data_IF_493851691585
#
_entry.id   IF_493851691585
#
_cell.length_a   1.000
_cell.length_b   1.000
_cell.length_c   1.000
_cell.angle_alpha   90.00
_cell.angle_beta   90.00
_cell.angle_gamma   90.00
#
_symmetry.space_group_name_H-M   'P 1'
#
loop_
_entity.id
_entity.type
_entity.pdbx_description
1 polymer ?
#
# COMPACT_ATOMS: atom_id res chain seq x y z
N UNK A 1 -3.30 16.89 -4.41
CA UNK A 1 -3.19 16.66 -5.65
C UNK A 1 -4.16 16.67 -6.64
N UNK A 2 -3.97 17.08 -8.27
CA UNK A 2 -4.61 18.01 -9.33
C UNK A 2 -5.15 16.39 -9.79
N UNK A 3 -6.34 16.07 -9.45
CA UNK A 3 -6.57 15.46 -9.85
C UNK A 3 -8.12 15.15 -11.18
N UNK A 4 -8.21 15.09 -12.27
CA UNK A 4 -8.98 15.40 -13.39
C UNK A 4 -9.95 14.06 -12.74
N UNK A 5 -11.47 14.65 -13.35
CA UNK A 5 -12.60 14.16 -13.01
C UNK A 5 -12.46 12.57 -13.30
N UNK A 6 -12.12 12.43 -14.77
CA UNK A 6 -12.11 11.42 -15.68
C UNK A 6 -10.90 10.19 -15.17
N UNK A 7 -10.17 10.91 -14.11
CA UNK A 7 -8.71 9.53 -13.62
C UNK A 7 -8.95 9.64 -11.92
N UNK A 8 -10.35 10.56 -11.50
CA UNK A 8 -10.57 10.20 -9.74
C UNK A 8 -11.76 8.84 -10.30
N UNK A 9 -11.12 8.43 -9.27
CA UNK A 9 -12.24 6.95 -8.62
C UNK A 9 -12.84 7.19 -6.97
N UNK A 10 -14.05 6.93 -7.66
CA UNK A 10 -14.65 7.52 -6.22
C UNK A 10 -16.00 5.99 -5.87
N UNK A 11 -15.39 4.82 -6.22
CA UNK A 11 -15.48 4.07 -6.10
C UNK A 11 -14.71 3.21 -4.60
N UNK A 12 -15.16 2.90 -3.49
CA UNK A 12 -14.61 2.63 -2.48
C UNK A 12 -13.88 1.06 -2.94
N UNK A 13 -14.78 0.31 -3.41
CA UNK A 13 -14.43 -1.16 -3.40
C UNK A 13 -13.07 -1.12 -4.50
N UNK A 14 -12.99 -0.58 -5.46
CA UNK A 14 -11.78 -0.22 -6.05
C UNK A 14 -11.15 0.27 -5.53
N UNK A 15 -11.04 1.36 -4.64
CA UNK A 15 -9.82 1.79 -3.60
C UNK A 15 -9.28 0.90 -3.11
N UNK A 16 -10.23 -0.02 -2.02
CA UNK A 16 -9.46 -1.32 -1.39
C UNK A 16 -9.04 -1.99 -1.91
N UNK A 17 -9.19 -2.37 -2.98
CA UNK A 17 -9.34 -3.36 -3.87
C UNK A 17 -7.07 -3.30 -4.33
N UNK A 18 -6.85 -1.99 -4.48
CA UNK A 18 -5.64 -1.07 -4.30
C UNK A 18 -4.89 -1.46 -2.90
N UNK A 19 -5.38 -0.94 -1.85
CA UNK A 19 -5.20 -1.30 -0.07
C UNK A 19 -4.61 -2.72 -0.67
N UNK A 20 -5.59 -3.68 -0.51
CA UNK A 20 -4.85 -5.31 -0.49
C UNK A 20 -4.17 -5.72 -1.34
N UNK A 21 -4.31 -5.43 -2.46
CA UNK A 21 -3.04 -6.06 -3.41
C UNK A 21 -1.78 -5.49 -3.44
N UNK A 22 -1.83 -3.83 -3.08
CA UNK A 22 -0.25 -3.26 -2.56
C UNK A 22 -0.16 -2.66 -1.52
N UNK A 23 -0.29 -3.33 0.16
CA UNK A 23 -0.55 -3.10 1.52
C UNK A 23 0.54 -2.16 1.75
N UNK A 24 1.70 -2.46 1.36
CA UNK A 24 3.14 -1.17 1.91
C UNK A 24 2.67 -0.10 1.06
N UNK A 25 1.86 0.27 2.52
CA UNK A 25 1.89 1.97 2.50
C UNK A 25 3.04 2.71 3.40
N UNK A 26 2.87 4.19 2.55
CA UNK A 26 3.73 5.16 3.07
C UNK A 26 2.88 6.21 4.31
N UNK A 27 2.99 6.09 5.28
CA UNK A 27 2.19 6.69 6.19
C UNK A 27 2.67 7.91 6.63
N UNK A 28 2.39 9.24 6.61
CA UNK A 28 2.69 10.23 6.64
C UNK A 28 2.26 11.28 7.71
N UNK A 29 2.91 11.97 8.49
CA UNK A 29 2.44 12.48 9.81
C UNK A 29 2.84 13.96 9.77
N UNK A 30 2.70 14.99 10.20
CA UNK A 30 3.18 16.53 10.52
C UNK A 30 3.11 16.90 11.80
N UNK A 31 3.64 17.29 12.17
CA UNK A 31 3.76 18.24 13.95
C UNK A 31 3.95 19.85 13.70
N UNK A 32 3.27 20.59 14.30
CA UNK A 32 4.35 22.31 13.66
C UNK A 32 5.27 22.18 14.50
N UNK A 33 6.53 22.65 13.89
CA UNK A 33 7.65 22.55 14.68
C UNK A 33 7.89 23.80 15.90
N UNK A 34 8.06 22.83 17.26
CA UNK A 34 7.91 23.79 18.22
C UNK A 34 9.40 25.03 18.59
N UNK A 35 9.25 26.12 17.91
CA UNK A 35 10.37 26.83 17.46
C UNK A 35 9.78 28.27 18.55
N UNK A 36 9.06 28.36 19.20
CA UNK A 36 8.89 29.16 20.02
C UNK A 36 9.63 29.05 21.60
N UNK A 37 10.12 29.98 22.18
CA UNK A 37 9.87 30.46 23.30
C UNK A 37 9.19 30.51 24.33
N UNK A 38 8.43 30.32 23.75
CA UNK A 38 6.84 30.13 24.75
C UNK A 38 6.56 28.93 25.26
N UNK A 39 7.11 28.14 23.73
CA UNK A 39 7.50 26.63 24.88
C UNK A 39 8.12 26.13 25.13
N UNK A 40 9.69 26.78 25.06
CA UNK A 40 10.40 26.75 26.02
C UNK A 40 9.97 27.12 27.78
N UNK A 41 9.26 28.29 27.87
CA UNK A 41 9.15 28.85 29.15
C UNK A 41 7.77 27.81 29.65
N UNK A 42 7.31 27.25 28.79
CA UNK A 42 5.84 25.95 29.29
C UNK A 42 7.11 24.60 29.58
N UNK A 43 7.80 24.68 28.59
CA UNK A 43 8.14 22.97 28.88
C UNK A 43 9.39 22.45 29.90
N UNK A 44 10.08 23.90 30.44
CA UNK A 44 11.35 24.19 30.93
C UNK A 44 12.62 23.01 30.01
N UNK A 45 12.62 22.74 29.04
CA UNK A 45 13.46 21.79 27.81
C UNK A 45 13.81 23.37 26.89
N UNK A 46 15.45 23.47 27.18
CA UNK A 46 16.26 24.17 25.93
C UNK A 46 15.56 23.16 24.88
N UNK A 47 15.40 24.42 23.56
CA UNK A 47 15.52 24.10 22.48
C UNK A 47 16.53 22.84 21.84
N UNK A 48 16.09 21.35 21.74
CA UNK A 48 16.89 20.57 21.59
C UNK A 48 17.74 20.66 20.53
N UNK A 49 18.88 21.77 19.99
CA UNK A 49 19.87 21.56 18.65
C UNK A 49 19.72 20.30 17.96
N UNK A 50 18.71 19.55 17.76
CA UNK A 50 19.34 18.49 16.87
C UNK A 50 17.51 17.94 16.25
N UNK A 51 17.26 19.06 15.75
CA UNK A 51 16.14 18.90 14.86
C UNK A 51 16.26 17.85 13.92
N UNK A 52 15.83 16.75 14.10
CA UNK A 52 16.58 15.38 13.03
C UNK A 52 15.34 16.04 12.08
N UNK A 53 15.24 15.80 10.74
CA UNK A 53 14.40 16.02 9.47
C UNK A 53 13.18 15.57 9.65
N UNK A 54 13.16 14.93 10.57
CA UNK A 54 11.50 14.21 10.49
C UNK A 54 11.10 14.27 11.30
N UNK A 55 11.58 15.57 12.30
CA UNK A 55 11.17 15.82 13.86
C UNK A 55 9.35 16.52 13.19
N UNK A 56 9.46 17.15 12.60
CA UNK A 56 8.31 18.19 11.67
C UNK A 56 7.12 17.28 10.85
N UNK A 57 8.02 16.78 9.89
CA UNK A 57 6.90 15.51 9.03
C UNK A 57 8.05 14.48 8.70
N UNK A 58 7.22 13.15 9.30
CA UNK A 58 8.00 12.32 8.57
C UNK A 58 7.54 11.05 8.01
N UNK A 59 7.83 10.32 7.21
CA UNK A 59 7.11 9.45 6.41
C UNK A 59 7.47 7.67 6.91
N UNK A 60 7.11 6.99 6.93
CA UNK A 60 7.28 5.36 7.39
C UNK A 60 6.38 4.50 6.53
N UNK A 61 7.37 2.90 5.80
CA UNK A 61 6.96 2.78 4.89
C UNK A 61 6.41 1.34 5.75
N UNK A 62 4.88 1.22 6.12
CA UNK A 62 4.09 0.16 6.72
C UNK A 62 3.32 -0.81 6.09
N UNK A 63 3.15 -1.85 6.37
CA UNK A 63 2.86 -2.93 5.66
C UNK A 63 1.19 -2.59 6.49
N UNK A 64 -0.02 -2.69 5.54
CA UNK A 64 -1.47 -2.23 6.17
C UNK A 64 -2.18 -3.55 5.88
N UNK A 65 -3.53 -3.76 6.81
CA UNK A 65 -4.37 -4.65 6.32
C UNK A 65 -5.93 -3.56 6.65
N UNK A 66 -6.44 -3.81 5.73
CA UNK A 66 -7.70 -2.76 6.11
C UNK A 66 -8.79 -3.63 6.50
N UNK A 67 -9.70 -3.28 7.47
CA UNK A 67 -10.71 -3.81 8.29
C UNK A 67 -11.95 -3.22 7.51
N UNK A 68 -13.13 -3.91 7.12
CA UNK A 68 -14.32 -3.65 6.75
C UNK A 68 -14.88 -3.26 7.94
N UNK A 69 -15.72 -2.11 7.97
CA UNK A 69 -16.72 -1.60 8.99
C UNK A 69 -18.05 -2.89 8.76
N UNK A 70 -18.47 -3.74 9.48
CA UNK A 70 -19.70 -4.66 8.95
C UNK A 70 -20.88 -3.71 8.87
N UNK A 71 -21.42 -2.82 9.58
CA UNK A 71 -22.31 -1.94 9.60
C UNK A 71 -22.40 -0.79 8.61
N UNK A 72 -21.23 -0.92 7.84
CA UNK A 72 -21.49 0.10 6.73
C UNK A 72 -21.72 1.46 6.80
N UNK A 73 -21.25 1.72 8.06
CA UNK A 73 -21.48 3.48 8.31
C UNK A 73 -20.56 4.21 8.31
N UNK A 74 -19.27 3.43 8.05
CA UNK A 74 -17.94 4.03 7.76
C UNK A 74 -17.01 3.51 6.79
N UNK A 75 -15.91 4.31 6.50
CA UNK A 75 -15.34 3.28 5.19
C UNK A 75 -14.03 2.33 5.83
N UNK A 76 -14.47 1.75 6.98
CA UNK A 76 -13.61 0.96 7.65
C UNK A 76 -12.19 1.68 7.81
N UNK A 77 -11.35 0.91 8.51
CA UNK A 77 -10.66 1.34 9.05
C UNK A 77 -8.62 0.48 8.51
N UNK A 78 -7.44 1.12 9.04
CA UNK A 78 -6.57 0.38 8.47
C UNK A 78 -6.03 -0.07 9.41
N UNK A 79 -5.65 -0.97 9.85
CA UNK A 79 -4.60 -1.61 10.91
C UNK A 79 -3.23 -2.14 11.13
N UNK A 80 -2.23 -2.09 11.55
CA UNK A 80 -0.88 -2.10 11.44
C UNK A 80 -0.20 -1.84 12.56
N UNK A 81 1.22 -2.58 13.04
CA UNK A 81 2.46 -1.86 14.29
C UNK A 81 3.63 -1.40 13.47
N UNK A 82 4.21 -0.49 14.43
CA UNK A 82 5.02 0.19 14.32
C UNK A 82 6.28 -0.67 15.43
N UNK A 83 7.73 -0.25 14.58
CA UNK A 83 8.89 -0.91 15.73
C UNK A 83 8.61 0.05 17.11
N UNK A 84 8.84 -0.29 18.37
CA UNK A 84 8.08 0.20 19.49
C UNK A 84 9.11 1.65 19.37
N UNK A 85 10.59 2.03 18.93
CA UNK A 85 11.23 2.82 18.92
C UNK A 85 11.22 3.64 17.82
N UNK A 86 9.75 3.53 16.64
CA UNK A 86 9.60 4.23 15.76
C UNK A 86 9.31 5.56 16.33
N UNK A 87 10.11 6.98 15.72
CA UNK A 87 9.55 8.17 16.27
C UNK A 87 7.74 8.89 15.61
N UNK A 88 7.11 7.87 14.66
CA UNK A 88 6.11 8.47 14.73
C UNK A 88 4.82 7.61 15.52
N UNK A 89 5.25 6.97 16.66
CA UNK A 89 4.73 6.70 17.65
C UNK A 89 4.08 7.78 18.68
N UNK A 90 5.30 8.71 18.56
CA UNK A 90 5.07 10.08 19.96
C UNK A 90 4.25 11.42 18.79
N UNK A 91 4.66 11.46 17.42
CA UNK A 91 4.22 12.18 16.06
C UNK A 91 2.71 11.92 16.22
N UNK A 92 2.20 10.79 16.21
CA UNK A 92 0.50 10.61 16.40
C UNK A 92 0.01 10.88 17.22
N UNK A 93 0.53 10.55 18.33
CA UNK A 93 0.05 10.73 20.05
C UNK A 93 -0.04 12.61 20.00
N UNK A 94 0.64 12.88 19.71
CA UNK A 94 0.71 14.38 19.81
C UNK A 94 -0.68 14.67 18.82
N UNK A 95 -0.41 14.53 17.27
CA UNK A 95 -1.52 14.61 16.55
C UNK A 95 -1.67 13.52 15.27
N UNK A 96 -2.69 13.11 15.57
CA UNK A 96 -3.67 12.12 15.24
C UNK A 96 -4.21 11.81 13.87
N UNK A 97 -4.19 13.03 12.95
CA UNK A 97 -4.18 13.14 11.73
C UNK A 97 -3.08 12.48 10.67
N UNK A 98 -3.67 11.93 10.18
CA UNK A 98 -2.41 11.39 9.32
C UNK A 98 -2.73 11.13 7.64
N UNK A 99 -1.79 10.96 6.55
CA UNK A 99 -2.03 9.97 5.61
C UNK A 99 -1.79 8.98 5.12
N UNK A 100 -2.03 7.79 4.83
CA UNK A 100 -1.42 7.41 4.10
C UNK A 100 -1.58 6.78 2.94
N UNK A 101 -0.62 6.43 2.19
CA UNK A 101 -0.15 6.55 0.39
C UNK A 101 -0.18 5.18 -0.06
N UNK A 102 -1.06 4.67 -0.58
CA UNK A 102 -0.80 3.47 -1.69
C UNK A 102 -0.34 3.84 -2.90
N UNK A 103 0.44 2.75 -3.41
CA UNK A 103 1.16 2.85 -5.04
C UNK A 103 0.91 1.40 -5.53
N UNK A 104 0.16 1.41 -6.92
CA UNK A 104 0.48 0.42 -7.46
C UNK A 104 1.17 0.07 -7.93
N UNK A 105 1.42 -0.76 -8.96
CA UNK A 105 1.92 -1.03 -10.51
C UNK A 105 1.84 0.81 -11.13
N UNK A 106 3.32 1.06 -11.81
CA UNK A 106 3.41 1.97 -12.71
C UNK A 106 3.76 1.69 -14.04
N UNK A 107 3.98 2.00 -15.13
CA UNK A 107 4.98 2.81 -16.22
C UNK A 107 5.11 3.99 -16.96
N UNK A 108 6.36 4.02 -17.15
CA UNK A 108 6.60 5.37 -18.33
C UNK A 108 5.68 4.69 -19.43
N UNK A 109 4.96 5.47 -20.01
CA UNK A 109 4.28 5.36 -21.03
C UNK A 109 4.94 5.72 -22.64
N UNK A 110 5.46 5.11 -23.58
CA UNK A 110 6.46 5.93 -24.74
C UNK A 110 5.27 6.06 -25.90
N UNK A 111 5.62 7.75 -25.99
CA UNK A 111 4.46 7.96 -27.41
C UNK A 111 4.76 7.37 -28.66
N UNK A 112 5.82 6.39 -28.71
CA UNK A 112 5.75 5.53 -29.88
C UNK A 112 4.99 4.25 -30.52
N UNK A 113 3.94 4.21 -28.92
CA UNK A 113 2.95 2.90 -28.79
C UNK A 113 1.94 3.34 -29.50
N UNK A 114 1.55 4.92 -29.25
CA UNK A 114 0.58 5.16 -29.67
C UNK A 114 0.20 5.45 -31.51
N UNK A 115 -0.59 4.68 -32.24
CA UNK A 115 -0.41 4.08 -33.55
C UNK A 115 -1.00 5.74 -34.31
N UNK A 116 -1.66 6.38 -33.83
CA UNK A 116 -2.08 7.61 -34.14
C UNK A 116 -0.78 8.53 -34.11
N UNK A 117 -0.02 8.58 -33.55
CA UNK A 117 1.15 9.44 -33.10
C UNK A 117 1.55 9.72 -34.80
N UNK A 118 2.07 8.47 -35.62
CA UNK A 118 2.55 8.61 -37.15
C UNK A 118 2.00 9.23 -37.70
N UNK A 119 0.63 9.95 -37.11
CA UNK A 119 -1.04 10.64 -38.51
C UNK A 119 -0.51 11.97 -37.84
N UNK A 120 -0.55 12.30 -36.41
CA UNK A 120 -0.98 13.44 -36.03
C UNK A 120 0.69 14.42 -35.42
N UNK A 121 1.43 13.39 -34.96
CA UNK A 121 2.80 14.11 -34.16
C UNK A 121 2.30 14.81 -33.01
N UNK A 122 0.93 14.15 -32.36
CA UNK A 122 0.48 14.84 -30.89
C UNK A 122 0.29 13.99 -30.04
N UNK A 123 1.56 13.66 -29.43
CA UNK A 123 1.40 13.16 -28.53
C UNK A 123 2.67 13.34 -27.92
N UNK A 124 2.89 13.39 -26.36
CA UNK A 124 4.19 13.53 -25.20
C UNK A 124 3.97 12.57 -24.32
N UNK A 125 5.10 12.31 -23.51
CA UNK A 125 5.51 11.18 -22.88
C UNK A 125 4.55 11.03 -21.76
N UNK A 126 3.93 9.72 -20.67
CA UNK A 126 3.10 10.32 -20.17
C UNK A 126 3.73 9.04 -18.62
N UNK A 127 3.15 8.66 -17.75
CA UNK A 127 3.09 7.68 -16.83
C UNK A 127 1.42 7.11 -16.80
N UNK A 128 1.42 5.52 -17.05
CA UNK A 128 0.55 4.92 -16.23
C UNK A 128 0.51 4.41 -14.56
N UNK A 129 -0.18 4.64 -13.94
CA UNK A 129 -0.42 4.24 -12.31
C UNK A 129 -1.99 3.82 -11.92
N UNK A 130 -1.76 3.98 -10.25
CA UNK A 130 -3.06 3.73 -9.69
C UNK A 130 -2.40 4.37 -8.37
N UNK A 131 -2.89 5.48 -7.60
CA UNK A 131 -2.77 5.89 -6.28
C UNK A 131 -4.35 5.66 -5.25
N UNK A 132 -3.76 5.38 -4.08
CA UNK A 132 -5.51 5.88 -3.11
C UNK A 132 -4.20 6.28 -1.74
N UNK A 133 -4.47 7.68 -1.63
CA UNK A 133 -4.54 8.68 -0.44
C UNK A 133 -5.56 8.05 0.30
N UNK A 134 -5.16 7.98 1.72
CA UNK A 134 -6.39 7.60 2.63
C UNK A 134 -5.76 8.43 3.76
N UNK A 135 -7.17 9.35 4.31
CA UNK A 135 -6.79 10.48 5.08
C UNK A 135 -7.13 9.57 6.56
N UNK A 136 -7.16 10.06 7.30
CA UNK A 136 -7.55 9.50 8.79
C UNK A 136 -7.17 9.55 10.18
N UNK A 137 -7.41 10.00 11.25
CA UNK A 137 -7.09 9.63 12.54
C UNK A 137 -6.48 8.14 13.05
N UNK A 138 -5.36 8.27 13.70
CA UNK A 138 -4.16 7.06 13.91
C UNK A 138 -4.91 7.01 15.44
N UNK A 139 -4.63 6.10 15.96
CA UNK A 139 -5.13 5.39 17.87
C UNK A 139 -3.60 4.67 17.36
N UNK A 140 -2.57 4.90 18.81
CA UNK A 140 -1.58 3.99 18.87
C UNK A 140 -2.23 2.97 19.91
N UNK A 141 -1.83 2.05 19.89
CA UNK A 141 -2.17 0.73 21.03
C UNK A 141 -0.94 0.15 21.72
N UNK A 142 -1.10 0.10 22.90
CA UNK A 142 0.17 -0.18 23.60
C UNK A 142 -0.30 -1.27 24.79
N UNK A 143 0.74 -2.12 24.72
CA UNK A 143 0.58 -3.03 25.63
C UNK A 143 -0.68 -4.14 25.69
N UNK A 144 -1.25 -4.10 24.35
CA UNK A 144 -2.27 -5.08 24.05
C UNK A 144 -2.44 -6.08 23.07
N UNK A 145 -2.10 -7.13 24.11
CA UNK A 145 -1.87 -8.33 23.23
C UNK A 145 -2.36 -9.16 22.65
N UNK A 146 -3.64 -9.35 22.96
CA UNK A 146 -4.78 -10.05 22.11
C UNK A 146 -5.27 -9.13 20.87
N UNK A 147 -5.07 -7.76 20.72
CA UNK A 147 -5.36 -6.56 19.74
C UNK A 147 -4.13 -6.46 18.97
N UNK A 148 -2.83 -6.89 19.27
CA UNK A 148 -1.37 -6.75 18.67
C UNK A 148 -1.58 -8.72 17.99
N UNK A 149 -2.07 -9.73 18.78
CA UNK A 149 -2.40 -11.10 18.02
C UNK A 149 -3.48 -11.09 16.77
N UNK A 150 -3.93 -10.49 17.01
CA UNK A 150 -5.58 -10.38 15.67
C UNK A 150 -4.68 -9.45 14.77
N UNK A 151 -4.16 -8.49 15.19
CA UNK A 151 -3.49 -7.34 13.93
C UNK A 151 -2.80 -8.72 12.87
N UNK A 152 -2.18 -8.98 13.94
CA UNK A 152 -0.55 -9.97 13.25
C UNK A 152 -1.13 -11.02 12.38
N UNK A 153 -2.08 -11.68 13.07
CA UNK A 153 -2.74 -12.75 11.90
C UNK A 153 -3.49 -12.17 10.98
N UNK A 154 -3.86 -11.14 11.14
CA UNK A 154 -4.48 -10.16 10.17
C UNK A 154 -3.67 -9.94 9.06
N UNK A 155 -2.39 -9.49 8.96
CA UNK A 155 -1.15 -9.05 7.76
C UNK A 155 -0.69 -10.41 7.29
N UNK A 156 0.02 -11.92 8.69
CA UNK A 156 0.04 -12.58 8.16
C UNK A 156 -0.69 -13.44 7.09
N UNK A 157 -1.85 -13.64 7.50
CA UNK A 157 -3.23 -14.32 6.32
C UNK A 157 -3.26 -13.50 5.05
N UNK A 158 -2.95 -12.16 5.18
CA UNK A 158 -3.29 -11.58 3.67
C UNK A 158 -2.17 -12.01 3.23
N UNK A 159 -0.88 -12.07 3.52
CA UNK A 159 0.58 -12.13 2.66
C UNK A 159 0.71 -13.67 2.45
N UNK A 160 -0.07 -14.44 2.91
CA UNK A 160 0.59 -15.94 2.90
C UNK A 160 -1.08 -16.26 1.72
N UNK A 161 -1.83 -15.20 2.18
CA UNK A 161 -2.83 -15.68 0.74
C UNK A 161 -2.38 -15.62 -0.53
N UNK A 162 -1.24 -14.41 -0.50
CA UNK A 162 -0.70 -14.28 -1.67
C UNK A 162 0.36 -15.54 -2.65
N UNK A 163 0.49 -16.14 -1.42
CA UNK A 163 1.66 -17.06 -2.00
C UNK A 163 0.39 -18.28 -3.05
N UNK A 164 1.04 -18.72 -3.72
CA UNK A 164 0.86 -20.09 -4.92
C UNK A 164 0.09 -20.90 -3.97
N UNK A 165 -0.69 -21.89 -4.17
CA UNK A 165 -1.38 -23.02 -3.94
C UNK A 165 -0.69 -24.12 -3.41
N UNK A 166 0.54 -24.22 -4.84
CA UNK A 166 1.20 -25.46 -5.17
C UNK A 166 3.13 -24.85 -5.43
N UNK A 167 3.58 -26.34 -5.11
CA UNK A 167 4.74 -26.31 -5.60
C UNK A 167 5.38 -27.27 -6.57
N UNK A 168 5.86 -26.98 -7.42
CA UNK A 168 6.63 -28.32 -8.11
C UNK A 168 8.33 -28.73 -7.09
N UNK A 169 7.93 -29.56 -7.19
CA UNK A 169 9.03 -30.54 -7.07
C UNK A 169 10.20 -30.62 -7.58
N UNK A 170 11.27 -29.81 -7.27
CA UNK A 170 12.32 -30.24 -8.19
C UNK A 170 12.76 -31.27 -7.86
N UNK A 171 13.63 -32.96 -8.77
CA UNK A 171 13.89 -34.05 -8.00
C UNK A 171 15.73 -33.86 -7.23
N UNK A 172 15.37 -33.57 -6.19
CA UNK A 172 16.28 -33.10 -5.52
C UNK A 172 16.34 -33.19 -3.99
N UNK A 173 15.57 -33.42 -3.49
CA UNK A 173 15.19 -34.31 -2.72
C UNK A 173 15.79 -35.54 -2.66
N UNK A 174 16.73 -35.98 -2.24
CA UNK A 174 17.66 -37.62 -2.56
C UNK A 174 16.89 -38.96 -1.60
N UNK A 175 15.79 -38.72 -1.47
CA UNK A 175 14.71 -40.12 -1.10
C UNK A 175 13.52 -40.54 -1.25
N UNK A 176 13.31 -39.78 -2.33
CA UNK A 176 11.61 -39.78 -3.13
C UNK A 176 11.72 -40.85 -5.23
N UNK A 177 12.23 -41.94 -4.98
CA UNK A 177 11.95 -42.25 -5.98
C UNK A 177 10.13 -41.80 -6.67
N UNK A 178 10.10 -40.74 -7.24
CA UNK A 178 8.30 -40.76 -7.56
C UNK A 178 7.92 -39.45 -8.08
N UNK A 179 7.68 -39.37 -9.45
CA UNK A 179 6.54 -38.39 -10.05
C UNK A 179 6.57 -36.98 -9.71
N UNK A 180 6.79 -36.29 -10.90
CA UNK A 180 6.84 -34.53 -10.88
C UNK A 180 5.05 -34.48 -10.62
N UNK A 181 4.80 -34.27 -9.21
CA UNK A 181 3.75 -34.07 -8.79
C UNK A 181 4.39 -32.12 -7.77
N UNK A 182 2.73 -31.53 -8.20
CA UNK A 182 2.41 -30.24 -7.34
C UNK A 182 1.77 -30.81 -6.17
N UNK A 183 2.43 -30.30 -5.16
CA UNK A 183 2.52 -30.35 -3.87
C UNK A 183 1.86 -29.12 -2.99
N UNK A 184 1.04 -29.22 -2.49
CA UNK A 184 0.53 -28.09 -1.56
C UNK A 184 1.72 -26.91 -0.97
N UNK A 185 1.72 -25.76 -1.08
CA UNK A 185 2.21 -25.06 -0.12
C UNK A 185 1.69 -24.78 1.34
N UNK A 186 2.49 -25.42 2.24
CA UNK A 186 1.61 -24.77 3.63
C UNK A 186 1.69 -23.61 3.86
N UNK A 187 0.76 -22.66 4.18
CA UNK A 187 0.31 -21.16 4.83
C UNK A 187 1.02 -20.73 5.81
N UNK A 188 1.47 -20.60 6.10
CA UNK A 188 2.17 -20.30 7.61
C UNK A 188 1.29 -19.24 8.41
N UNK A 189 0.83 -20.09 9.77
CA UNK A 189 0.14 -19.04 10.80
C UNK A 189 0.95 -19.32 12.09
N UNK A 190 0.57 -17.40 12.64
CA UNK A 190 1.41 -17.07 13.59
C UNK A 190 1.67 -17.59 14.95
N UNK A 191 0.29 -18.55 14.89
CA UNK A 191 0.50 -19.43 15.85
C UNK A 191 1.57 -20.70 15.74
N UNK A 192 1.86 -20.41 14.60
CA UNK A 192 3.12 -22.05 14.82
C UNK A 192 4.14 -21.35 15.47
N UNK A 193 4.60 -19.74 15.67
CA UNK A 193 5.59 -19.34 16.54
C UNK A 193 5.49 -20.04 17.48
N UNK A 194 6.76 -19.94 18.35
CA UNK A 194 6.89 -20.10 19.71
C UNK A 194 6.32 -19.45 20.83
N UNK A 195 5.28 -19.46 21.91
CA UNK A 195 4.59 -18.33 22.23
C UNK A 195 5.31 -17.82 23.28
N UNK A 196 6.48 -18.06 23.93
CA UNK A 196 7.33 -17.45 24.70
C UNK A 196 8.42 -16.65 23.60
N UNK A 197 8.78 -16.72 22.36
CA UNK A 197 9.46 -16.01 21.56
C UNK A 197 8.14 -15.10 20.93
N UNK A 198 7.34 -15.51 20.96
CA UNK A 198 5.93 -14.39 19.63
C UNK A 198 5.45 -13.04 21.18
N UNK A 199 5.43 -13.78 22.37
CA UNK A 199 4.91 -12.98 23.55
C UNK A 199 6.08 -11.85 23.30
N UNK A 200 7.73 -12.01 23.29
CA UNK A 200 9.05 -11.07 23.52
C UNK A 200 8.72 -10.31 22.28
N UNK A 201 8.95 -11.37 21.80
CA UNK A 201 9.05 -10.04 20.03
C UNK A 201 7.63 -9.02 20.13
N UNK A 202 6.50 -9.15 20.59
CA UNK A 202 5.17 -8.44 20.24
C UNK A 202 5.76 -7.27 21.28
N UNK A 203 6.65 -7.19 22.65
CA UNK A 203 7.15 -6.19 22.74
C UNK A 203 7.51 -5.13 22.22
N UNK A 204 8.07 -5.57 21.63
CA UNK A 204 9.35 -4.66 20.66
C UNK A 204 8.14 -3.90 19.40
N UNK A 205 6.20 -3.95 19.29
CA UNK A 205 5.84 -3.50 18.51
C UNK A 205 5.43 -2.62 19.01
N UNK A 206 4.65 -1.67 18.83
CA UNK A 206 3.31 -0.89 19.27
C UNK A 206 2.28 -1.14 18.37
N UNK A 207 0.88 -1.17 18.31
CA UNK A 207 -0.18 -1.10 17.42
C UNK A 207 -0.33 0.26 16.96
N UNK A 208 -1.07 -0.27 15.70
CA UNK A 208 -1.68 1.46 14.72
C UNK A 208 -2.71 0.64 14.25
N UNK A 209 -4.11 1.64 14.87
CA UNK A 209 -5.10 1.50 14.14
C UNK A 209 -5.39 3.15 13.33
N UNK A 210 -6.01 3.27 11.80
CA UNK A 210 -6.67 4.75 12.07
C UNK A 210 -7.90 4.54 11.17
N UNK A 211 -8.47 5.11 12.03
CA UNK A 211 -10.16 5.51 10.96
C UNK A 211 -9.92 6.17 9.90
N UNK A 212 -10.52 5.92 9.02
CA UNK A 212 -10.86 6.43 7.54
C UNK A 212 -11.87 7.53 7.60
N UNK A 213 -11.61 8.70 7.64
CA UNK A 213 -12.08 10.32 7.33
C UNK A 213 -12.47 10.28 5.77
N UNK A 214 -11.28 10.05 4.91
CA UNK A 214 -11.39 10.11 3.46
C UNK A 214 -10.37 9.71 2.59
N UNK A 215 -11.29 9.07 1.72
CA UNK A 215 -10.29 8.72 0.27
C UNK A 215 -10.38 9.43 -0.58
N UNK A 216 -8.79 9.66 -1.09
CA UNK A 216 -8.70 10.29 -2.42
C UNK A 216 -8.14 9.18 -3.28
N UNK A 217 -8.40 9.21 -4.73
CA UNK A 217 -7.20 7.90 -5.63
C UNK A 217 -7.70 8.91 -7.31
N UNK A 218 -6.40 8.46 -7.45
CA UNK A 218 -6.13 8.72 -8.92
C UNK A 218 -5.92 7.58 -10.29
N UNK A 219 -6.48 7.24 -10.66
CA UNK A 219 -6.11 6.20 -11.60
C UNK A 219 -6.20 6.21 -12.98
N UNK A 220 -5.18 6.22 -13.84
CA UNK A 220 -4.62 7.14 -14.86
C UNK A 220 -3.81 6.10 -16.02
N UNK A 221 -4.70 5.61 -16.91
CA UNK A 221 -4.78 4.53 -17.36
C UNK A 221 -5.45 4.38 -19.19
N UNK A 222 -5.32 5.77 -19.51
CA UNK A 222 -5.46 6.16 -21.17
C UNK A 222 -7.48 6.25 -21.35
N UNK A 223 -7.72 6.43 -20.45
CA UNK A 223 -9.38 6.41 -20.01
C UNK A 223 -10.25 7.26 -21.17
N UNK A 224 -9.43 8.50 -21.71
CA UNK A 224 -9.80 9.39 -22.71
C UNK A 224 -9.07 8.98 -24.39
N UNK A 225 -8.65 8.47 -24.36
CA UNK A 225 -7.62 7.68 -25.85
C UNK A 225 -8.59 7.06 -26.54
N UNK A 226 -9.01 7.09 -27.93
CA UNK A 226 -9.44 5.78 -28.61
C UNK A 226 -8.90 4.68 -28.75
N UNK A 227 -9.70 3.68 -29.08
CA UNK A 227 -9.40 1.88 -28.95
C UNK A 227 -7.89 1.91 -29.21
N UNK A 228 -7.84 2.12 -30.61
CA UNK A 228 -6.81 2.12 -31.39
C UNK A 228 -5.16 2.53 -30.39
N UNK A 229 -5.35 3.65 -29.81
CA UNK A 229 -4.17 4.06 -29.13
C UNK A 229 -3.94 3.21 -27.83
N UNK A 230 -5.11 2.62 -27.21
CA UNK A 230 -5.34 1.97 -26.06
C UNK A 230 -4.65 0.26 -26.26
N UNK A 231 -4.82 0.04 -27.26
CA UNK A 231 -4.49 -1.25 -27.50
C UNK A 231 -2.95 -1.07 -28.11
N UNK A 232 -2.41 -0.14 -28.76
CA UNK A 232 -0.94 0.28 -29.30
C UNK A 232 -0.31 0.26 -27.67
N UNK A 233 -0.87 1.03 -27.14
CA UNK A 233 0.28 1.16 -25.64
C UNK A 233 0.43 -0.67 -25.21
N UNK A 234 -1.47 -1.26 -24.96
CA UNK A 234 -1.68 -2.56 -24.10
C UNK A 234 -0.32 -3.38 -25.13
N UNK A 235 -0.20 -3.22 -26.51
CA UNK A 235 0.79 -4.04 -26.82
C UNK A 235 2.92 -3.42 -26.59
N UNK A 236 2.36 -2.47 -26.29
CA UNK A 236 3.81 -2.05 -25.83
C UNK A 236 4.02 -2.13 -24.34
N UNK A 237 3.32 -2.49 -23.55
CA UNK A 237 3.27 -3.42 -22.24
C UNK A 237 4.02 -4.67 -22.93
N UNK A 238 3.19 -5.53 -23.32
CA UNK A 238 3.67 -6.70 -23.55
C UNK A 238 4.95 -7.27 -24.07
N UNK A 239 5.52 -6.30 -24.87
CA UNK A 239 6.43 -6.29 -25.93
C UNK A 239 7.88 -5.68 -25.27
N UNK A 240 7.78 -4.79 -23.97
CA UNK A 240 8.77 -3.66 -24.26
C UNK A 240 9.09 -4.09 -21.88
N UNK A 241 8.18 -4.17 -21.70
CA UNK A 241 7.95 -4.46 -20.12
C UNK A 241 8.02 -6.15 -20.00
N UNK A 242 8.60 -6.18 -18.17
CA UNK A 242 8.57 -7.23 -17.34
C UNK A 242 7.25 -7.66 -17.64
N UNK A 243 6.88 -9.30 -17.91
CA UNK A 243 6.24 -10.06 -18.37
C UNK A 243 4.78 -9.86 -17.27
N UNK A 244 4.96 -9.90 -15.83
CA UNK A 244 4.32 -9.52 -14.28
C UNK A 244 3.71 -8.27 -14.69
N UNK A 245 4.43 -7.25 -14.66
CA UNK A 245 4.00 -5.92 -14.55
C UNK A 245 3.57 -5.63 -15.68
N UNK A 246 3.39 -6.51 -16.86
CA UNK A 246 2.50 -5.69 -18.18
C UNK A 246 1.26 -6.64 -17.61
N UNK A 247 0.98 -7.66 -17.57
CA UNK A 247 -0.12 -8.04 -17.33
C UNK A 247 -0.99 -7.11 -16.64
N UNK A 248 -0.47 -6.80 -15.00
CA UNK A 248 -1.01 -5.91 -13.87
C UNK A 248 -1.57 -4.79 -14.56
N UNK A 249 -0.39 -3.80 -15.36
CA UNK A 249 -0.90 -3.00 -16.43
C UNK A 249 -2.03 -2.85 -17.15
N UNK A 250 -1.86 -3.94 -17.76
CA UNK A 250 -3.19 -4.50 -18.79
C UNK A 250 -4.67 -4.43 -17.85
N UNK A 251 -4.38 -5.02 -17.15
CA UNK A 251 -5.40 -5.45 -15.98
C UNK A 251 -6.22 -4.14 -15.62
N UNK A 252 -5.31 -3.30 -15.26
CA UNK A 252 -5.92 -1.92 -14.58
C UNK A 252 -6.53 -0.94 -15.86
N UNK A 253 -5.65 -1.22 -17.06
CA UNK A 253 -6.22 -0.32 -18.00
C UNK A 253 -7.12 -0.82 -18.85
N UNK A 254 -7.62 -2.51 -18.83
CA UNK A 254 -9.08 -2.43 -19.14
C UNK A 254 -10.07 -2.79 -17.97
N UNK A 255 -9.57 -2.48 -16.73
CA UNK A 255 -10.53 -2.60 -15.58
C UNK A 255 -11.11 -0.81 -15.71
N UNK A 256 -10.21 0.00 -16.15
CA UNK A 256 -10.84 1.50 -16.10
C UNK A 256 -11.24 1.83 -17.51
N UNK A 257 -10.76 1.65 -18.57
CA UNK A 257 -10.84 1.85 -19.75
C UNK A 257 -12.52 1.73 -20.12
N UNK A 258 -13.47 2.63 -20.21
CA UNK A 258 -14.78 3.06 -20.62
C UNK A 258 -15.22 1.99 -22.00
N UNK A 259 -14.45 1.42 -23.09
CA UNK A 259 -15.41 1.16 -24.29
C UNK A 259 -14.05 0.01 -24.47
N UNK A 260 -14.53 -0.92 -25.60
CA UNK A 260 -14.57 -1.89 -25.76
C UNK A 260 -13.06 -2.09 -25.86
N UNK A 261 -12.55 -3.14 -26.53
CA UNK A 261 -10.32 -3.01 -26.73
C UNK A 261 -10.81 -4.25 -27.67
#
# INVERSE_FOLDING_TARGET
MYIPSHLEVTDLDKQVSVIKQYPLGVLFNYNSAKTGLLDYFKSGKPPSGTDRVDSVMCATHVPFHYVEDPEGKTKGKLIAHLAGQNQHIAMLEENANCLVVFQSVDSYVSPEWYPLKKKTHKFVPTWDFACVHVYGRAKIIHDDEEWLLGMLNSITDQEEKKRPDTTTVSEKDEDHSGEKGEVPIHRWKVEEAEKRYLSQAMKNIVGLEIEIDHVQSKFKFHQDQPPVNVNGVLDGYAKELDPKKAQELEKFTRQQYPREL
#
